data_IF_486804791508
#
_entry.id   IF_486804791508
#
_cell.length_a   1.000
_cell.length_b   1.000
_cell.length_c   1.000
_cell.angle_alpha   90.00
_cell.angle_beta   90.00
_cell.angle_gamma   90.00
#
_symmetry.space_group_name_H-M   'P 1'
#
loop_
_entity.id
_entity.type
_entity.pdbx_description
1 polymer ?
#
# COMPACT_ATOMS: atom_id res chain seq x y z
N UNK A 1 -4.05 1.86 2.05
CA UNK A 1 -3.96 1.61 0.61
C UNK A 1 -4.75 0.17 1.36
N UNK A 2 -6.32 -0.02 0.15
CA UNK A 2 -7.11 -1.10 0.66
C UNK A 2 -6.47 -1.53 -0.58
N UNK A 3 -6.51 -3.50 -0.33
CA UNK A 3 -5.98 -4.11 -1.27
C UNK A 3 -6.51 -5.04 -1.17
N UNK A 4 -6.68 -5.82 -2.67
CA UNK A 4 -7.48 -7.45 -2.91
C UNK A 4 -6.46 -8.47 -2.87
N UNK A 5 -6.30 -9.41 -1.97
CA UNK A 5 -5.35 -10.28 -2.06
C UNK A 5 -6.14 -11.45 -3.33
N UNK A 6 -4.73 -12.22 -3.65
CA UNK A 6 -5.52 -13.40 -4.71
C UNK A 6 -5.88 -14.47 -3.74
N UNK A 7 -6.36 -14.37 -2.22
CA UNK A 7 -7.32 -15.46 -1.73
C UNK A 7 -8.66 -14.58 -1.68
N UNK A 8 -9.19 -13.38 -2.66
CA UNK A 8 -10.50 -12.54 -1.81
C UNK A 8 -10.44 -11.61 -0.82
N UNK A 9 -9.38 -11.45 -0.20
CA UNK A 9 -9.15 -10.96 1.29
C UNK A 9 -9.23 -9.54 0.53
N UNK A 10 -9.90 -8.62 1.33
CA UNK A 10 -9.75 -6.73 1.60
C UNK A 10 -8.76 -6.79 2.40
N UNK A 11 -7.79 -6.03 2.25
CA UNK A 11 -7.11 -5.66 3.83
C UNK A 11 -6.54 -4.09 3.87
N UNK A 12 -6.53 -3.65 4.86
CA UNK A 12 -6.12 -2.28 4.73
C UNK A 12 -4.49 -2.32 5.51
N UNK A 13 -3.94 -1.48 4.49
CA UNK A 13 -2.27 -1.16 4.23
C UNK A 13 -2.10 0.08 4.53
N UNK A 14 -0.88 0.03 5.37
CA UNK A 14 0.34 0.87 5.77
C UNK A 14 1.31 0.83 4.85
N UNK A 15 1.93 1.62 3.39
CA UNK A 15 3.04 1.12 2.87
C UNK A 15 4.01 2.46 2.78
N UNK A 16 4.94 2.00 2.30
CA UNK A 16 6.00 2.85 2.09
C UNK A 16 6.69 2.85 0.57
N UNK A 17 6.04 3.10 -0.59
CA UNK A 17 6.38 2.82 -1.74
C UNK A 17 8.27 3.10 -2.12
N UNK A 18 8.82 2.03 -2.72
CA UNK A 18 9.80 1.93 -2.88
C UNK A 18 10.41 2.33 -3.95
N UNK A 19 9.41 1.15 -5.05
CA UNK A 19 9.67 1.07 -6.55
C UNK A 19 8.22 0.59 -7.34
N UNK A 20 8.46 1.84 -8.50
CA UNK A 20 7.03 1.09 -9.59
C UNK A 20 7.71 1.00 -10.69
N UNK A 21 7.24 0.36 -10.84
CA UNK A 21 6.85 -0.71 -12.27
C UNK A 21 5.37 -0.40 -13.04
N UNK A 22 5.10 -1.05 -14.38
CA UNK A 22 3.93 -0.78 -15.05
C UNK A 22 2.40 -1.51 -14.51
N UNK A 23 2.96 -2.65 -14.28
CA UNK A 23 2.18 -3.47 -13.18
C UNK A 23 1.98 -3.76 -11.80
N UNK A 24 3.54 -3.84 -11.19
CA UNK A 24 3.47 -4.12 -10.23
C UNK A 24 4.27 -2.68 -9.36
N UNK A 25 4.05 -2.43 -7.89
CA UNK A 25 4.90 -1.75 -6.92
C UNK A 25 5.25 -2.90 -5.87
N UNK A 26 6.82 -2.21 -5.66
CA UNK A 26 7.48 -2.90 -4.26
C UNK A 26 7.23 -1.75 -3.34
N UNK A 27 6.86 -2.03 -2.36
CA UNK A 27 6.61 -1.57 -0.71
C UNK A 27 7.17 -2.24 0.25
N UNK A 28 8.18 -1.06 1.78
CA UNK A 28 7.98 -1.59 2.78
C UNK A 28 6.39 -1.67 3.26
N UNK A 29 5.52 -2.62 3.85
CA UNK A 29 4.26 -3.54 4.41
C UNK A 29 4.45 -2.68 5.91
N UNK A 30 3.75 -2.03 6.37
CA UNK A 30 4.60 -1.83 7.35
C UNK A 30 3.51 -3.26 8.84
N UNK A 31 2.10 -3.33 8.01
CA UNK A 31 1.40 -4.12 8.59
C UNK A 31 1.77 -5.76 8.76
N UNK A 32 3.15 -6.19 8.07
CA UNK A 32 4.15 -7.07 7.97
C UNK A 32 5.31 -7.33 7.98
N UNK A 33 5.79 -6.29 8.05
CA UNK A 33 6.81 -5.49 8.75
C UNK A 33 8.01 -5.83 7.81
N UNK A 34 7.71 -6.05 6.14
CA UNK A 34 8.47 -6.60 5.45
C UNK A 34 8.48 -5.82 4.22
N UNK A 35 9.64 -5.81 3.08
CA UNK A 35 8.92 -5.60 1.91
C UNK A 35 8.47 -6.75 0.67
N UNK A 36 7.34 -5.64 0.21
CA UNK A 36 6.22 -6.97 -0.66
C UNK A 36 6.15 -5.97 -1.84
N UNK A 37 5.56 -7.06 -2.75
CA UNK A 37 5.43 -6.78 -4.36
C UNK A 37 3.47 -6.68 -4.29
N UNK A 38 3.43 -5.33 -4.85
CA UNK A 38 2.13 -5.38 -4.63
C UNK A 38 1.72 -5.34 -6.55
N UNK A 39 0.30 -5.67 -6.71
CA UNK A 39 -0.05 -5.92 -7.84
C UNK A 39 -1.15 -4.85 -8.30
N UNK A 40 -0.71 -3.92 -9.28
CA UNK A 40 -1.37 -2.13 -9.25
C UNK A 40 -3.39 -2.52 -9.08
N UNK A 41 -3.26 -3.09 -10.31
CA UNK A 41 -4.92 -4.06 -10.23
C UNK A 41 -5.52 -4.32 -9.47
N UNK A 42 -4.57 -4.75 -8.39
CA UNK A 42 -5.36 -5.71 -7.09
C UNK A 42 -5.53 -4.02 -5.89
N UNK A 43 -5.25 -3.17 -5.99
CA UNK A 43 -5.62 -2.12 -5.17
C UNK A 43 -6.40 -1.30 -5.73
N UNK A 44 -7.70 -1.32 -4.34
CA UNK A 44 -9.17 -1.04 -4.33
C UNK A 44 -9.19 0.74 -4.23
N UNK A 45 -8.30 1.27 -3.53
CA UNK A 45 -7.53 2.37 -2.92
C UNK A 45 -6.62 2.75 -2.35
N UNK A 46 -5.85 3.92 -2.68
CA UNK A 46 -4.71 4.18 -2.04
C UNK A 46 -4.73 5.79 -1.96
N UNK A 47 -4.51 6.44 -0.46
CA UNK A 47 -4.41 7.92 -0.46
C UNK A 47 -3.13 7.95 0.51
N UNK A 48 -2.08 9.09 0.12
CA UNK A 48 -1.10 9.80 1.05
C UNK A 48 -1.41 9.36 2.15
N UNK A 49 -0.75 9.35 3.26
CA UNK A 49 -0.99 9.31 4.84
C UNK A 49 -0.59 10.85 5.09
N UNK A 50 -1.77 11.67 5.56
CA UNK A 50 -1.88 12.91 5.79
C UNK A 50 -0.96 12.97 7.12
N UNK A 51 0.11 13.59 7.62
CA UNK A 51 0.80 14.01 8.46
C UNK A 51 -0.41 15.12 9.08
N UNK A 52 -0.75 15.18 10.14
CA UNK A 52 -1.57 16.42 10.65
C UNK A 52 -0.18 17.39 10.93
N UNK A 53 -0.37 18.41 9.77
CA UNK A 53 0.18 19.53 10.21
C UNK A 53 -0.27 19.81 11.67
N UNK A 54 -0.01 20.24 12.78
CA UNK A 54 -0.78 20.84 14.08
C UNK A 54 -0.81 22.24 13.61
N UNK A 55 -2.26 22.26 13.62
CA UNK A 55 -2.19 23.44 13.07
C UNK A 55 -1.87 24.72 14.28
N UNK A 56 -0.84 25.26 13.93
CA UNK A 56 -0.32 26.28 15.06
C UNK A 56 -1.72 27.68 15.39
#
# INVERSE_FOLDING_TARGET
MIYLSEKNIITHRIITVRRIGEEHFQAYCYTKRQIRTFKIKNVLSIVPLRSRKRAN
#
